data_IF_848684564846
#
_entry.id   IF_848684564846
#
_cell.length_a   1.000
_cell.length_b   1.000
_cell.length_c   1.000
_cell.angle_alpha   90.00
_cell.angle_beta   90.00
_cell.angle_gamma   90.00
#
_symmetry.space_group_name_H-M   'P 1'
#
loop_
_entity.id
_entity.type
_entity.pdbx_description
1 polymer ?
#
# COMPACT_ATOMS: atom_id res chain seq x y z
N UNK A 1 3.04 12.75 -9.66
CA UNK A 1 2.19 11.74 -9.86
C UNK A 1 1.66 11.57 -8.64
N UNK A 2 0.12 10.72 -8.47
CA UNK A 2 -0.69 10.66 -7.01
C UNK A 2 -0.27 10.04 -5.99
N UNK A 3 0.38 9.13 -6.41
CA UNK A 3 1.06 8.50 -5.30
C UNK A 3 2.80 9.28 -4.95
N UNK A 4 3.07 9.92 -5.23
CA UNK A 4 4.52 11.02 -4.72
C UNK A 4 3.42 12.26 -4.10
N UNK A 5 2.78 12.62 -4.16
CA UNK A 5 1.50 13.92 -3.20
C UNK A 5 0.96 12.55 -2.14
N UNK A 6 0.61 11.86 -2.32
CA UNK A 6 0.44 11.11 -1.13
C UNK A 6 1.70 10.38 -0.26
N UNK A 7 2.70 10.31 -0.78
CA UNK A 7 3.83 9.90 -0.01
C UNK A 7 4.21 11.26 0.58
N UNK A 8 4.11 12.64 0.14
CA UNK A 8 4.45 13.89 0.69
C UNK A 8 3.42 14.20 2.02
N UNK A 9 2.46 13.83 2.29
CA UNK A 9 1.51 13.34 3.11
C UNK A 9 1.99 12.42 4.48
N UNK A 10 2.03 10.87 3.61
CA UNK A 10 2.68 10.03 4.63
C UNK A 10 3.84 9.61 4.41
N UNK A 11 4.82 10.28 4.66
CA UNK A 11 6.40 9.77 4.74
C UNK A 11 6.68 8.32 5.41
N UNK A 12 5.98 8.07 5.96
CA UNK A 12 6.05 6.71 6.75
C UNK A 12 5.73 5.84 5.96
N UNK A 13 4.80 5.90 5.10
CA UNK A 13 3.99 4.61 4.73
C UNK A 13 4.69 3.62 4.29
N UNK A 14 4.86 2.48 4.18
CA UNK A 14 5.03 1.58 3.52
C UNK A 14 3.74 0.35 2.91
N UNK A 15 3.92 -0.48 1.97
CA UNK A 15 2.77 -1.31 1.80
C UNK A 15 2.92 -2.44 2.79
N UNK A 16 4.06 -2.79 3.03
CA UNK A 16 4.16 -3.93 4.18
C UNK A 16 3.41 -3.30 5.98
N UNK A 17 3.96 -2.44 6.47
CA UNK A 17 3.31 -1.94 7.57
C UNK A 17 1.81 -2.34 7.26
N UNK A 18 1.23 -1.29 6.31
CA UNK A 18 -0.18 -1.15 6.23
C UNK A 18 -0.91 -2.77 5.59
N UNK A 19 -0.60 -3.34 5.09
CA UNK A 19 -1.18 -4.85 5.12
C UNK A 19 -0.83 -5.22 6.07
N UNK A 20 -0.03 -5.45 7.02
CA UNK A 20 -0.14 -5.92 8.42
C UNK A 20 -0.84 -5.01 9.28
N UNK A 21 -2.05 -3.94 9.01
CA UNK A 21 -2.92 -3.16 9.43
C UNK A 21 -4.09 -3.36 9.26
N UNK A 22 -4.60 -3.99 8.22
CA UNK A 22 -5.80 -3.80 7.74
C UNK A 22 -6.73 -4.68 8.08
N UNK A 23 -7.78 -5.13 8.79
CA UNK A 23 -8.84 -6.22 9.12
C UNK A 23 -9.02 -7.14 7.96
N UNK A 24 -8.12 -7.48 6.81
CA UNK A 24 -8.23 -8.21 5.73
C UNK A 24 -8.78 -9.79 6.28
N UNK A 25 -10.31 -9.97 6.03
CA UNK A 25 -10.36 -11.44 6.19
C UNK A 25 -10.49 -12.72 5.02
N UNK A 26 -9.94 -11.89 3.89
CA UNK A 26 -9.42 -13.12 2.83
C UNK A 26 -8.20 -12.18 2.45
N UNK A 27 -7.25 -13.04 2.24
CA UNK A 27 -5.66 -13.22 1.31
C UNK A 27 -5.55 -12.74 -0.05
N UNK A 28 -6.79 -13.15 -0.93
CA UNK A 28 -6.45 -12.42 -2.24
C UNK A 28 -7.08 -10.99 -2.47
N UNK A 29 -7.56 -10.72 -1.74
CA UNK A 29 -8.02 -9.22 -1.38
C UNK A 29 -7.11 -8.28 -1.21
N UNK A 30 -6.26 -9.06 -0.14
CA UNK A 30 -5.06 -8.00 0.45
C UNK A 30 -3.68 -7.72 -1.00
N UNK A 31 -3.73 -9.20 -1.58
CA UNK A 31 -2.75 -9.30 -2.46
C UNK A 31 -3.24 -8.39 -3.66
N UNK A 32 -4.36 -8.48 -4.04
CA UNK A 32 -4.92 -7.56 -4.96
C UNK A 32 -4.87 -6.01 -5.01
N UNK A 33 -4.64 -5.33 -3.72
CA UNK A 33 -3.90 -4.17 -3.38
C UNK A 33 -2.66 -4.01 -3.05
N UNK A 34 -2.03 -5.09 -2.34
CA UNK A 34 -0.40 -4.82 -2.94
C UNK A 34 -0.10 -4.93 -4.00
N UNK A 35 -0.41 -5.25 -5.30
CA UNK A 35 -0.09 -5.65 -6.39
C UNK A 35 -0.53 -4.20 -7.11
N UNK A 36 -1.44 -3.23 -6.96
CA UNK A 36 -1.63 -2.06 -6.86
C UNK A 36 -0.75 -0.91 -6.85
N UNK A 37 -0.49 -1.37 -5.47
CA UNK A 37 0.30 -0.58 -4.57
C UNK A 37 1.95 -0.44 -5.69
N UNK A 38 2.13 -1.72 -5.86
CA UNK A 38 3.67 -2.04 -6.32
C UNK A 38 3.50 -1.46 -7.43
N UNK A 39 2.65 -1.64 -8.32
CA UNK A 39 2.44 -0.92 -9.61
C UNK A 39 2.51 0.84 -9.72
N UNK A 40 1.91 1.01 -8.78
CA UNK A 40 1.70 2.32 -8.44
C UNK A 40 3.27 2.96 -8.05
N UNK A 41 4.06 2.31 -8.20
CA UNK A 41 5.79 2.72 -7.42
C UNK A 41 5.14 3.01 -5.97
N UNK A 42 4.83 2.79 -5.19
CA UNK A 42 4.43 3.01 -3.43
C UNK A 42 5.63 2.00 -3.14
N UNK A 43 5.91 2.26 -1.97
CA UNK A 43 7.27 1.79 -1.00
C UNK A 43 6.93 0.29 0.05
N UNK A 44 7.56 -0.91 -0.20
CA UNK A 44 7.31 -1.83 0.69
C UNK A 44 7.85 -2.11 1.70
#
# INVERSE_FOLDING_TARGET
AEAELFLVGNPHFTTRHWATTEPFRDAATLEHFVDGFRKAGLPE
#
